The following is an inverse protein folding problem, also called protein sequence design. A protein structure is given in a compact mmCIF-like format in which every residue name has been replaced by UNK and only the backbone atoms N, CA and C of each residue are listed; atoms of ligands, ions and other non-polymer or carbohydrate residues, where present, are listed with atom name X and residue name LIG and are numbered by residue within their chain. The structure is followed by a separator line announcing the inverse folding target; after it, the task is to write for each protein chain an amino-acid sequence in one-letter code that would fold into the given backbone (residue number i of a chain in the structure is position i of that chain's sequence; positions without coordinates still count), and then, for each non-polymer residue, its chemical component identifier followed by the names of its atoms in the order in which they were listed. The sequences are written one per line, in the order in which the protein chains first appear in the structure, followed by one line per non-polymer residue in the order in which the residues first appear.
data_IF_809174228882
#
_entry.id   IF_809174228882
#
_cell.length_a   1.000
_cell.length_b   1.000
_cell.length_c   1.000
_cell.angle_alpha   90.00
_cell.angle_beta   90.00
_cell.angle_gamma   90.00
#
_symmetry.space_group_name_H-M   'P 1'
#
loop_
_entity.id
_entity.type
_entity.pdbx_description
1 polymer ?
#
# COMPACT_ATOMS: atom_id res chain seq x y z
N UNK A 1 -25.60 8.53 -5.35
CA UNK A 1 -25.08 8.18 -7.19
C UNK A 1 -26.65 8.79 -7.61
N UNK A 2 -25.97 10.03 -8.37
CA UNK A 2 -26.94 11.12 -9.20
C UNK A 2 -27.39 10.54 -10.51
N UNK A 3 -28.40 10.67 -11.03
CA UNK A 3 -29.11 9.95 -12.20
C UNK A 3 -27.76 9.91 -13.85
N UNK A 4 -27.13 11.02 -13.70
CA UNK A 4 -25.50 10.90 -14.67
C UNK A 4 -24.91 9.80 -14.74
N UNK A 5 -24.35 9.41 -13.34
CA UNK A 5 -23.44 8.24 -13.02
C UNK A 5 -23.49 7.00 -13.80
N UNK A 6 -24.89 7.16 -14.07
CA UNK A 6 -24.98 4.98 -14.11
C UNK A 6 -25.38 5.19 -15.83
N UNK A 7 -25.67 6.21 -16.39
CA UNK A 7 -26.14 6.11 -17.32
C UNK A 7 -25.31 7.12 -18.61
N UNK A 8 -24.29 7.32 -18.65
CA UNK A 8 -23.18 8.13 -19.19
C UNK A 8 -21.78 8.16 -19.35
N UNK A 9 -21.32 7.02 -19.97
CA UNK A 9 -19.97 6.99 -19.68
C UNK A 9 -19.62 7.36 -21.00
N UNK A 10 -18.40 8.78 -21.43
CA UNK A 10 -17.89 8.91 -22.39
C UNK A 10 -16.52 8.42 -22.69
N UNK A 11 -16.59 8.59 -23.93
CA UNK A 11 -14.93 8.60 -24.37
C UNK A 11 -14.47 9.93 -24.73
N UNK A 12 -13.15 9.94 -24.42
CA UNK A 12 -12.57 11.15 -24.44
C UNK A 12 -12.94 12.18 -25.42
N UNK A 13 -13.17 11.60 -26.30
CA UNK A 13 -13.42 11.88 -27.85
C UNK A 13 -14.84 12.68 -27.19
N UNK A 14 -15.75 11.73 -27.21
CA UNK A 14 -17.68 12.15 -26.89
C UNK A 14 -17.20 13.37 -25.64
N UNK A 15 -16.43 13.10 -24.67
CA UNK A 15 -16.06 14.66 -23.90
C UNK A 15 -15.45 15.28 -24.19
N UNK A 16 -14.88 15.64 -25.25
CA UNK A 16 -14.37 16.95 -26.17
C UNK A 16 -15.56 17.20 -26.85
N UNK A 17 -16.58 16.52 -27.53
CA UNK A 17 -17.32 17.01 -28.38
C UNK A 17 -18.52 17.51 -27.81
N UNK A 18 -18.87 17.03 -26.00
CA UNK A 18 -20.17 17.67 -25.73
C UNK A 18 -19.08 19.45 -24.82
N UNK A 19 -17.99 19.11 -24.31
CA UNK A 19 -17.08 20.47 -24.12
C UNK A 19 -17.32 21.54 -25.08
N UNK A 20 -17.26 20.94 -26.56
CA UNK A 20 -18.05 22.34 -27.99
C UNK A 20 -19.52 22.48 -28.08
N UNK A 21 -20.30 21.50 -27.50
CA UNK A 21 -21.40 21.67 -28.06
C UNK A 21 -21.99 22.79 -26.85
N UNK A 22 -21.64 22.44 -25.30
CA UNK A 22 -21.62 23.24 -23.61
C UNK A 22 -20.92 25.05 -24.07
N UNK A 23 -20.15 25.12 -24.91
CA UNK A 23 -19.85 26.36 -25.71
C UNK A 23 -20.62 26.69 -26.44
N UNK A 24 -21.12 26.61 -27.57
CA UNK A 24 -21.88 26.81 -28.13
C UNK A 24 -23.45 27.07 -27.59
N UNK A 25 -24.12 26.80 -26.49
CA UNK A 25 -25.28 26.82 -25.74
C UNK A 25 -25.40 28.11 -25.38
N UNK A 26 -27.01 28.89 -25.50
CA UNK A 26 -27.59 29.97 -24.71
C UNK A 26 -27.06 30.02 -23.62
N UNK A 27 -27.15 30.98 -23.08
CA UNK A 27 -26.14 31.43 -21.70
C UNK A 27 -26.85 30.85 -20.65
N UNK A 28 -28.02 30.74 -19.91
CA UNK A 28 -28.65 30.00 -18.87
C UNK A 28 -28.36 28.60 -19.24
N UNK A 29 -28.81 27.57 -19.89
CA UNK A 29 -28.67 26.33 -19.94
C UNK A 29 -27.25 25.77 -19.51
N UNK A 30 -25.69 26.86 -20.54
CA UNK A 30 -25.06 27.03 -20.55
C UNK A 30 -24.13 26.62 -18.99
N UNK A 31 -24.58 27.45 -18.33
CA UNK A 31 -24.20 27.94 -16.94
C UNK A 31 -24.48 26.72 -16.16
N UNK A 32 -25.76 26.23 -16.32
CA UNK A 32 -25.95 25.02 -15.05
C UNK A 32 -24.70 23.72 -15.33
N UNK A 33 -25.02 23.47 -17.12
CA UNK A 33 -24.33 22.26 -17.61
C UNK A 33 -22.42 22.40 -16.86
N UNK A 34 -22.19 23.79 -17.22
CA UNK A 34 -20.71 24.02 -16.62
C UNK A 34 -20.66 23.66 -14.84
N UNK A 35 -21.71 24.29 -14.48
CA UNK A 35 -21.77 23.87 -12.96
C UNK A 35 -21.77 22.46 -12.79
N UNK A 36 -22.53 21.96 -13.19
CA UNK A 36 -22.10 20.06 -13.47
C UNK A 36 -21.28 19.28 -13.83
N UNK A 37 -20.28 19.94 -14.59
CA UNK A 37 -19.18 19.30 -14.92
C UNK A 37 -18.47 19.64 -13.92
N UNK A 38 -17.95 20.97 -13.63
CA UNK A 38 -17.18 21.46 -12.64
C UNK A 38 -17.54 20.21 -11.59
N UNK A 39 -18.28 20.19 -10.77
CA UNK A 39 -18.98 19.78 -9.80
C UNK A 39 -18.69 18.22 -10.18
N UNK A 40 -18.87 17.83 -10.58
CA UNK A 40 -18.26 16.02 -10.54
C UNK A 40 -17.22 15.91 -11.19
N UNK A 41 -16.63 16.81 -11.79
CA UNK A 41 -15.01 16.85 -12.10
C UNK A 41 -14.64 16.66 -10.72
N UNK A 42 -14.61 17.98 -9.18
CA UNK A 42 -14.17 17.83 -8.36
C UNK A 42 -14.57 16.87 -7.53
N UNK A 43 -15.47 16.33 -7.91
CA UNK A 43 -16.42 15.02 -6.73
C UNK A 43 -15.54 14.42 -7.16
N UNK A 44 -15.25 13.83 -8.15
CA UNK A 44 -14.32 12.76 -9.14
C UNK A 44 -13.10 12.69 -8.54
N UNK A 45 -12.34 13.80 -8.77
CA UNK A 45 -10.97 14.02 -8.17
C UNK A 45 -10.54 13.85 -6.54
N UNK A 46 -11.60 14.16 -5.80
CA UNK A 46 -11.76 14.26 -4.55
C UNK A 46 -11.91 12.64 -4.23
N UNK A 47 -12.79 11.99 -4.74
CA UNK A 47 -12.65 10.14 -4.49
C UNK A 47 -11.62 9.47 -5.36
N UNK A 48 -10.91 9.75 -6.21
CA UNK A 48 -9.51 9.70 -6.27
C UNK A 48 -8.63 9.58 -5.74
N UNK A 49 -8.53 10.79 -4.93
CA UNK A 49 -7.54 11.06 -4.16
C UNK A 49 -7.92 11.18 -2.92
N UNK A 50 -9.17 10.81 -2.16
CA UNK A 50 -9.34 9.54 -0.94
C UNK A 50 -9.11 8.29 -1.11
N UNK A 51 -9.34 7.85 -2.06
CA UNK A 51 -9.04 6.59 -2.67
C UNK A 51 -7.62 6.09 -2.52
N UNK A 52 -6.89 6.71 -3.37
CA UNK A 52 -5.71 6.72 -3.88
C UNK A 52 -4.80 6.74 -2.74
N UNK A 53 -4.86 7.88 -1.77
CA UNK A 53 -4.41 7.76 -0.20
C UNK A 53 -4.75 6.84 0.54
N UNK A 54 -5.86 6.40 0.47
CA UNK A 54 -6.63 5.05 1.54
C UNK A 54 -5.77 3.85 1.24
N UNK A 55 -5.32 3.59 -0.04
CA UNK A 55 -5.19 2.42 -0.33
C UNK A 55 -3.89 2.43 -0.62
N UNK A 56 -2.90 3.25 -0.88
CA UNK A 56 -1.42 3.69 -0.53
C UNK A 56 -1.12 3.41 1.09
N UNK A 57 -2.12 3.91 1.63
CA UNK A 57 -1.93 3.86 3.59
C UNK A 57 -1.80 2.33 3.80
N UNK A 58 -3.21 1.64 3.64
CA UNK A 58 -3.13 0.24 3.71
C UNK A 58 -2.04 -0.52 3.24
N UNK A 59 -1.45 -0.62 2.13
CA UNK A 59 -0.66 -1.05 1.40
C UNK A 59 0.86 -0.93 2.01
N UNK A 60 0.89 0.63 2.52
CA UNK A 60 2.65 0.78 3.05
C UNK A 60 2.41 0.31 4.81
N UNK A 61 1.58 0.21 5.20
CA UNK A 61 1.14 0.03 6.63
C UNK A 61 1.18 -1.87 6.48
N UNK A 62 0.39 -2.42 5.58
CA UNK A 62 0.39 -3.63 5.87
C UNK A 62 1.97 -4.36 5.25
N UNK A 63 2.48 -3.68 4.22
CA UNK A 63 4.11 -4.44 3.90
C UNK A 63 4.98 -3.68 5.09
N UNK A 64 5.07 -2.51 5.62
CA UNK A 64 5.77 -2.08 6.67
C UNK A 64 6.02 -3.03 7.65
N UNK A 65 4.62 -3.60 7.75
CA UNK A 65 4.25 -4.14 9.18
C UNK A 65 4.70 -5.90 9.00
N UNK A 66 5.05 -6.47 8.08
CA UNK A 66 5.34 -7.83 7.50
C UNK A 66 7.01 -7.91 7.63
N UNK A 67 7.37 -6.47 6.71
CA UNK A 67 9.25 -6.44 7.09
C UNK A 67 9.66 -6.67 8.33
N UNK A 68 8.56 -5.67 8.99
CA UNK A 68 9.15 -5.19 10.38
C UNK A 68 9.24 -6.41 10.96
N UNK A 69 7.94 -7.32 11.40
CA UNK A 69 7.80 -8.25 12.25
C UNK A 69 9.30 -9.75 11.30
N UNK A 70 9.31 -9.72 10.55
CA UNK A 70 9.97 -10.83 9.90
C UNK A 70 11.37 -10.20 10.35
N UNK A 71 12.01 -9.09 10.23
CA UNK A 71 13.33 -8.58 10.55
C UNK A 71 13.37 -8.71 12.01
N UNK A 72 12.25 -8.23 12.96
CA UNK A 72 12.40 -8.53 14.35
C UNK A 72 12.38 -9.75 15.08
N UNK A 73 11.61 -11.09 14.01
CA UNK A 73 11.84 -12.16 14.48
C UNK A 73 13.12 -12.60 14.01
N UNK A 74 13.93 -12.41 12.93
CA UNK A 74 14.76 -12.85 12.89
C UNK A 74 16.47 -12.43 13.68
N UNK A 75 16.03 -11.48 14.14
CA UNK A 75 16.81 -10.76 15.03
C UNK A 75 16.52 -11.43 16.49
N UNK A 76 15.29 -11.16 16.86
CA UNK A 76 14.99 -11.54 18.12
C UNK A 76 15.39 -13.04 18.21
N UNK A 77 15.48 -13.71 17.38
CA UNK A 77 15.89 -15.70 17.41
C UNK A 77 17.63 -15.49 17.44
N UNK A 78 18.12 -14.60 16.75
CA UNK A 78 19.79 -14.48 17.00
C UNK A 78 20.04 -14.02 18.57
N UNK A 79 19.63 -13.31 18.84
CA UNK A 79 19.25 -12.45 19.99
C UNK A 79 19.46 -13.93 21.10
N UNK A 80 18.43 -14.56 20.76
CA UNK A 80 17.95 -15.47 21.60
C UNK A 80 19.09 -16.98 21.94
N UNK A 81 19.57 -16.95 20.53
CA UNK A 81 20.87 -17.59 20.01
C UNK A 81 21.85 -17.79 21.17
N UNK A 82 22.53 -16.28 20.77
CA UNK A 82 23.38 -16.02 21.08
C UNK A 82 23.32 -15.90 22.80
N UNK A 83 22.22 -15.29 23.26
CA UNK A 83 22.31 -15.57 24.99
C UNK A 83 22.09 -16.77 25.53
N UNK A 84 22.29 -17.97 24.36
CA UNK A 84 22.41 -19.50 24.94
C UNK A 84 23.62 -19.62 24.86
N UNK A 85 24.44 -19.36 23.63
CA UNK A 85 26.01 -19.38 23.37
C UNK A 85 26.62 -18.88 24.69
N UNK A 86 26.49 -17.83 24.95
CA UNK A 86 27.00 -16.91 25.79
C UNK A 86 26.76 -17.71 27.56
N UNK A 87 26.15 -17.89 27.48
CA UNK A 87 25.49 -18.86 29.10
C UNK A 87 26.53 -20.50 28.73
N UNK A 88 27.32 -20.48 27.54
CA UNK A 88 27.88 -22.37 28.10
C UNK A 88 26.97 -23.22 27.24
N UNK A 89 26.03 -22.94 26.45
CA UNK A 89 25.65 -24.13 26.13
C UNK A 89 25.77 -24.23 24.93
N UNK A 90 25.73 -25.81 23.95
CA UNK A 90 26.67 -26.02 23.26
C UNK A 90 25.99 -25.84 21.83
N UNK A 91 26.05 -25.78 20.79
CA UNK A 91 25.36 -25.63 19.15
C UNK A 91 24.46 -26.61 19.28
N UNK A 92 24.78 -28.10 19.78
CA UNK A 92 24.15 -29.03 19.22
C UNK A 92 22.43 -28.95 20.31
N UNK A 93 23.06 -28.59 21.45
CA UNK A 93 21.43 -28.64 22.36
C UNK A 93 20.74 -27.19 21.88
N UNK A 94 21.34 -26.20 21.45
CA UNK A 94 20.74 -25.00 21.09
C UNK A 94 19.75 -25.25 20.13
N UNK A 95 20.33 -25.78 18.91
CA UNK A 95 19.64 -26.28 17.57
C UNK A 95 18.18 -26.78 17.91
N UNK A 96 18.94 -27.35 19.13
CA UNK A 96 17.32 -28.55 19.09
C UNK A 96 16.30 -27.92 20.10
N UNK A 97 16.67 -26.89 20.55
CA UNK A 97 15.79 -26.20 21.72
C UNK A 97 14.79 -25.48 20.88
N UNK A 98 15.81 -24.68 19.66
CA UNK A 98 15.15 -23.40 18.57
C UNK A 98 14.98 -24.54 17.60
N UNK A 99 15.11 -25.23 17.31
CA UNK A 99 14.07 -26.22 16.31
C UNK A 99 14.85 -25.99 14.87
N UNK A 100 16.43 -25.73 15.06
CA UNK A 100 17.33 -25.01 13.55
C UNK A 100 18.19 -26.32 13.47
N UNK A 101 18.75 -26.43 11.99
CA UNK A 101 19.58 -26.76 12.32
C UNK A 101 20.81 -26.40 12.72
N UNK A 102 21.98 -27.02 12.99
CA UNK A 102 23.51 -26.90 13.92
C UNK A 102 24.16 -26.01 12.57
N UNK A 103 23.92 -25.91 11.94
CA UNK A 103 24.48 -24.95 10.24
C UNK A 103 23.77 -23.66 10.69
N UNK A 104 22.82 -23.93 10.44
CA UNK A 104 21.69 -21.96 10.67
C UNK A 104 22.30 -21.74 11.82
N UNK A 105 22.53 -22.02 13.13
CA UNK A 105 22.89 -21.94 14.58
C UNK A 105 24.43 -21.45 14.76
N UNK A 106 24.94 -21.82 13.44
CA UNK A 106 26.74 -21.43 13.77
C UNK A 106 26.66 -20.46 12.75
N UNK A 107 25.77 -20.27 11.85
CA UNK A 107 25.56 -18.95 10.63
C UNK A 107 25.30 -18.00 11.20
N UNK A 108 24.01 -18.00 12.53
CA UNK A 108 23.26 -17.22 13.23
C UNK A 108 24.72 -16.35 14.18
N UNK A 109 25.38 -17.12 14.61
CA UNK A 109 26.57 -17.15 15.57
C UNK A 109 27.45 -16.35 14.77
N UNK A 110 27.64 -16.45 13.62
CA UNK A 110 29.17 -16.23 12.69
C UNK A 110 28.64 -14.38 11.98
N UNK A 111 27.42 -14.29 11.79
CA UNK A 111 27.25 -13.21 11.28
C UNK A 111 28.02 -11.55 12.14
N UNK A 112 29.02 -11.93 12.54
CA UNK A 112 29.70 -11.07 13.00
C UNK A 112 30.90 -10.82 12.74
N UNK A 113 31.56 -11.54 11.57
CA UNK A 113 33.08 -11.29 11.15
C UNK A 113 33.29 -10.32 10.24
N UNK A 114 32.58 -9.51 10.10
CA UNK A 114 32.83 -8.71 9.29
C UNK A 114 32.03 -7.00 9.81
#
# INVERSE_FOLDING_TARGET
MGFFETYVKLSEEEEQQLQREVKEMETTEKEKMLELIISYEQRGRKQGLEEGIKRGIEQGIKQGMKQGMKQGMKQGMKQLIRNMARKGMKVEDIARLVDLPEQDVRELLEEQGN
#
